data_IF_277924532121
#
_entry.id   IF_277924532121
#
_cell.length_a   1.000
_cell.length_b   1.000
_cell.length_c   1.000
_cell.angle_alpha   90.00
_cell.angle_beta   90.00
_cell.angle_gamma   90.00
#
_symmetry.space_group_name_H-M   'P 1'
#
loop_
_entity.id
_entity.type
_entity.pdbx_description
1 polymer ?
#
# COMPACT_ATOMS: atom_id res chain seq x y z
N UNK A 1 45.73 1.24 -1.08
CA UNK A 1 45.10 1.24 0.18
C UNK A 1 43.29 1.55 -0.58
N UNK A 2 42.64 0.45 -0.06
CA UNK A 2 42.44 -0.90 -0.56
C UNK A 2 41.59 -0.75 -1.89
N UNK A 3 41.52 -2.43 -2.46
CA UNK A 3 40.51 -2.78 -3.03
C UNK A 3 38.99 -3.57 -2.56
N UNK A 4 38.65 -4.52 -3.08
CA UNK A 4 37.07 -4.28 -3.67
C UNK A 4 36.42 -5.12 -2.97
N UNK A 5 34.99 -3.98 -2.76
CA UNK A 5 33.96 -5.18 -2.17
C UNK A 5 33.17 -5.73 -3.09
N UNK A 6 33.36 -7.11 -3.47
CA UNK A 6 32.63 -8.25 -3.82
C UNK A 6 31.61 -8.50 -3.04
N UNK A 7 30.46 -7.99 -3.01
CA UNK A 7 29.37 -8.19 -2.07
C UNK A 7 28.73 -9.90 -2.57
N UNK A 8 28.81 -10.73 -2.22
CA UNK A 8 29.01 -12.28 -2.57
C UNK A 8 27.45 -12.63 -2.01
N UNK A 9 26.29 -12.24 -2.65
CA UNK A 9 25.09 -12.75 -2.24
C UNK A 9 25.21 -14.17 -2.00
N UNK A 10 25.56 -14.80 -0.63
CA UNK A 10 25.37 -16.32 -0.38
C UNK A 10 23.73 -16.57 -0.56
N UNK A 11 23.27 -17.13 -1.41
CA UNK A 11 22.14 -17.77 -1.82
C UNK A 11 21.98 -18.62 -0.85
N UNK A 12 21.42 -18.52 -0.15
CA UNK A 12 20.93 -19.21 1.55
C UNK A 12 19.83 -20.74 1.32
N UNK A 13 20.30 -21.53 0.94
CA UNK A 13 19.44 -23.01 0.64
C UNK A 13 18.16 -22.85 1.18
N UNK A 14 16.97 -22.38 0.65
CA UNK A 14 15.82 -22.64 0.46
C UNK A 14 15.55 -23.99 1.26
N UNK A 15 14.82 -23.81 2.32
CA UNK A 15 15.37 -25.13 3.30
C UNK A 15 13.62 -25.35 2.81
N UNK A 16 13.46 -26.30 1.99
CA UNK A 16 11.88 -26.55 1.39
C UNK A 16 11.75 -27.67 2.35
N UNK A 17 11.14 -27.36 4.11
CA UNK A 17 10.71 -28.17 4.80
C UNK A 17 9.42 -28.27 4.84
N UNK A 18 8.94 -30.30 4.90
CA UNK A 18 7.68 -30.51 4.18
C UNK A 18 6.71 -29.85 5.60
N UNK A 19 6.05 -29.17 5.34
CA UNK A 19 4.64 -28.90 6.10
C UNK A 19 4.05 -30.26 6.81
N UNK A 20 4.12 -30.37 8.15
CA UNK A 20 3.15 -31.23 8.44
C UNK A 20 2.48 -30.91 9.43
N UNK A 21 1.17 -31.78 9.51
CA UNK A 21 -0.05 -31.83 10.67
C UNK A 21 0.08 -30.96 11.92
N UNK A 22 1.27 -31.49 12.24
CA UNK A 22 1.68 -30.55 13.62
C UNK A 22 2.16 -29.12 13.59
N UNK A 23 3.11 -28.80 12.51
CA UNK A 23 3.34 -27.29 12.18
C UNK A 23 2.44 -26.72 11.64
N UNK A 24 1.21 -26.93 11.45
CA UNK A 24 -0.47 -26.26 11.18
C UNK A 24 -0.69 -26.26 12.49
N UNK A 25 -0.92 -27.29 13.27
CA UNK A 25 -1.58 -27.24 14.82
C UNK A 25 -0.49 -26.10 15.96
N UNK A 26 0.99 -26.46 15.66
CA UNK A 26 2.01 -25.46 16.25
C UNK A 26 1.56 -23.74 15.46
N UNK A 27 1.38 -23.95 14.57
CA UNK A 27 0.89 -22.52 14.03
C UNK A 27 -0.27 -21.58 14.63
N UNK A 28 -1.27 -22.62 14.54
CA UNK A 28 -2.58 -22.08 14.71
C UNK A 28 -2.10 -21.78 16.36
N UNK A 29 -1.89 -22.57 17.09
CA UNK A 29 -1.81 -22.19 18.74
C UNK A 29 -0.78 -21.24 19.01
N UNK A 30 0.13 -21.36 18.28
CA UNK A 30 1.28 -19.61 18.21
C UNK A 30 0.35 -18.65 17.95
N UNK A 31 -0.63 -18.37 17.00
CA UNK A 31 -1.09 -17.29 16.26
C UNK A 31 -2.24 -17.20 18.02
N UNK A 32 -2.85 -18.17 18.09
CA UNK A 32 -4.18 -18.15 18.80
C UNK A 32 -3.79 -17.78 20.91
N UNK A 33 -2.16 -18.44 20.79
CA UNK A 33 -1.86 -17.47 21.79
C UNK A 33 -1.42 -16.08 22.12
N UNK A 34 -0.63 -15.25 21.02
CA UNK A 34 -0.52 -14.21 20.44
C UNK A 34 -1.97 -13.13 20.62
N UNK A 35 -2.74 -13.47 21.03
CA UNK A 35 -3.91 -13.20 21.02
C UNK A 35 -4.43 -11.99 22.36
N UNK A 36 -3.82 -12.51 23.68
CA UNK A 36 -2.98 -11.55 25.13
C UNK A 36 -2.30 -10.44 24.63
N UNK A 37 -1.37 -10.97 23.83
CA UNK A 37 -0.41 -9.46 23.77
C UNK A 37 -0.83 -8.77 22.21
N UNK A 38 -2.02 -8.06 21.96
CA UNK A 38 -1.97 -7.96 21.06
C UNK A 38 -3.23 -6.35 21.38
N UNK A 39 -2.64 -4.98 21.22
CA UNK A 39 -3.55 -3.75 20.92
C UNK A 39 -4.33 -4.77 19.87
N UNK A 40 -5.60 -4.99 20.42
CA UNK A 40 -6.35 -5.00 19.59
C UNK A 40 -7.78 -3.79 19.61
N UNK A 41 -6.82 -2.86 18.84
CA UNK A 41 -7.65 -1.84 18.06
C UNK A 41 -7.23 -0.47 17.75
N UNK A 42 -7.07 -0.52 16.46
CA UNK A 42 -6.66 1.28 16.26
C UNK A 42 -7.08 2.18 17.51
N UNK A 43 -5.80 2.81 18.24
CA UNK A 43 -6.10 3.69 19.05
C UNK A 43 -7.18 4.89 18.77
N UNK A 44 -7.99 4.71 17.49
CA UNK A 44 -8.96 5.61 17.02
C UNK A 44 -10.37 4.11 16.79
N UNK A 45 -11.28 4.68 17.29
CA UNK A 45 -12.66 4.23 16.79
C UNK A 45 -12.62 4.68 15.47
N UNK A 46 -12.63 3.89 14.60
CA UNK A 46 -13.08 3.49 13.31
C UNK A 46 -14.60 4.22 13.10
N UNK A 47 -14.92 5.10 12.66
CA UNK A 47 -16.15 6.17 12.70
C UNK A 47 -16.52 5.33 10.77
N UNK A 48 -17.91 5.22 10.69
CA UNK A 48 -18.59 5.05 10.01
C UNK A 48 -18.31 5.84 8.19
N UNK A 49 -18.07 6.97 8.96
CA UNK A 49 -17.60 7.55 7.47
C UNK A 49 -16.03 8.02 7.18
N UNK A 50 -15.07 7.24 8.19
CA UNK A 50 -13.94 6.97 8.03
C UNK A 50 -13.28 6.23 6.90
N UNK A 51 -14.55 5.69 6.15
CA UNK A 51 -14.06 5.08 4.87
C UNK A 51 -14.86 5.63 3.55
N UNK A 52 -15.70 7.07 3.84
CA UNK A 52 -15.97 7.58 2.74
C UNK A 52 -15.37 8.18 1.62
N UNK A 53 -15.30 8.01 0.80
CA UNK A 53 -14.54 8.75 -0.60
C UNK A 53 -14.84 10.26 -0.62
N UNK A 54 -13.85 10.64 -0.46
CA UNK A 54 -14.53 12.13 -1.07
C UNK A 54 -14.50 12.61 -2.17
N UNK A 55 -15.61 13.92 -2.45
CA UNK A 55 -15.90 14.27 -3.37
C UNK A 55 -14.46 14.39 -4.44
N UNK A 56 -15.64 13.94 -5.92
CA UNK A 56 -13.74 14.09 -6.79
C UNK A 56 -13.59 15.62 -6.73
N UNK A 57 -12.37 15.91 -7.05
CA UNK A 57 -12.22 17.80 -7.45
C UNK A 57 -13.39 18.28 -8.48
N UNK A 58 -13.27 19.47 -8.48
CA UNK A 58 -13.80 20.25 -9.42
C UNK A 58 -13.02 20.22 -10.79
N UNK A 59 -13.38 19.97 -11.81
CA UNK A 59 -12.86 20.27 -13.13
C UNK A 59 -12.06 21.31 -13.33
N UNK A 60 -10.70 21.19 -14.07
CA UNK A 60 -9.82 22.36 -14.44
C UNK A 60 -10.71 23.54 -14.83
N UNK A 61 -10.31 24.65 -14.65
CA UNK A 61 -10.96 26.11 -15.53
C UNK A 61 -10.47 25.64 -16.65
N UNK A 62 -11.40 26.21 -18.06
CA UNK A 62 -11.19 26.05 -19.15
C UNK A 62 -10.57 27.39 -19.63
N UNK A 63 -9.37 27.59 -20.04
CA UNK A 63 -8.94 28.91 -20.88
C UNK A 63 -9.59 29.22 -22.20
N UNK A 64 -10.58 30.16 -21.65
CA UNK A 64 -11.17 30.45 -23.41
C UNK A 64 -10.23 31.95 -23.69
N UNK A 65 -9.43 31.14 -24.53
CA UNK A 65 -8.41 31.83 -25.61
C UNK A 65 -9.08 32.90 -26.05
N UNK A 66 -8.91 34.12 -26.26
CA UNK A 66 -9.66 35.24 -27.31
C UNK A 66 -9.37 34.59 -28.90
N UNK A 67 -7.97 33.78 -28.83
CA UNK A 67 -8.04 33.88 -30.54
C UNK A 67 -8.30 32.15 -30.95
N UNK A 68 -9.49 31.77 -30.45
CA UNK A 68 -10.74 31.07 -30.91
C UNK A 68 -11.63 31.33 -30.86
N UNK A 69 -12.15 32.50 -30.68
CA UNK A 69 -13.50 33.16 -31.15
C UNK A 69 -12.83 33.78 -32.92
N UNK A 70 -13.34 33.50 -33.75
CA UNK A 70 -13.50 33.50 -35.00
C UNK A 70 -14.40 34.69 -34.82
N UNK A 71 -13.37 35.94 -35.01
CA UNK A 71 -14.08 37.12 -34.86
C UNK A 71 -14.80 37.58 -36.43
N UNK A 72 -15.72 37.26 -36.72
CA UNK A 72 -16.64 37.02 -37.62
C UNK A 72 -16.50 38.73 -38.41
N UNK A 73 -15.49 39.14 -38.88
CA UNK A 73 -15.30 40.03 -39.50
C UNK A 73 -16.48 40.84 -40.43
N UNK A 74 -17.11 41.84 -39.17
CA UNK A 74 -18.10 42.58 -39.75
C UNK A 74 -17.62 43.46 -41.52
N UNK A 75 -18.33 43.08 -42.22
CA UNK A 75 -18.20 43.76 -43.70
C UNK A 75 -19.65 44.34 -43.64
#
# INVERSE_FOLDING_TARGET
>A
MPGPHSSSIQASPRSMRLVTSQDLYTSINATLSTKSNRPSTPVHHIQEDDYTVPAPPPPSPVSFRPEHWSASSRR
#
